data_IF_159005031201
#
_entry.id   IF_159005031201
#
_cell.length_a   1.000
_cell.length_b   1.000
_cell.length_c   1.000
_cell.angle_alpha   90.00
_cell.angle_beta   90.00
_cell.angle_gamma   90.00
#
_symmetry.space_group_name_H-M   'P 1'
#
loop_
_entity.id
_entity.type
_entity.pdbx_description
1 polymer ?
#
# COMPACT_ATOMS: atom_id res chain seq x y z
N UNK A 1 -6.42 -23.86 11.66
CA UNK A 1 -6.35 -22.62 10.40
C UNK A 1 -7.68 -23.10 9.60
N UNK A 2 -9.03 -22.55 9.56
CA UNK A 2 -10.12 -23.44 8.88
C UNK A 2 -9.52 -21.89 7.24
N UNK A 3 -9.84 -22.85 6.46
CA UNK A 3 -9.63 -22.22 4.88
C UNK A 3 -10.92 -22.61 4.17
N UNK A 4 -11.30 -21.81 3.39
CA UNK A 4 -12.51 -21.83 2.50
C UNK A 4 -12.04 -21.38 1.22
N UNK A 5 -12.66 -22.23 0.33
CA UNK A 5 -12.94 -21.30 -1.18
C UNK A 5 -13.85 -20.49 -1.04
N UNK A 6 -13.78 -19.14 -1.92
CA UNK A 6 -14.70 -18.38 -1.73
C UNK A 6 -15.34 -18.69 -3.34
N UNK A 7 -16.39 -18.85 -3.77
CA UNK A 7 -16.69 -19.40 -5.16
C UNK A 7 -17.46 -18.22 -5.88
N UNK A 8 -18.17 -17.35 -5.14
CA UNK A 8 -18.92 -16.33 -5.85
C UNK A 8 -18.20 -15.29 -6.22
N UNK A 9 -17.08 -15.61 -7.30
CA UNK A 9 -16.41 -15.09 -7.85
C UNK A 9 -16.62 -14.37 -9.32
N UNK A 10 -17.66 -13.63 -9.60
CA UNK A 10 -17.95 -13.33 -11.27
C UNK A 10 -17.11 -12.11 -12.32
N UNK A 11 -17.55 -12.17 -13.65
CA UNK A 11 -16.43 -10.97 -14.34
C UNK A 11 -15.19 -11.08 -14.47
N UNK A 12 -14.43 -12.11 -14.57
CA UNK A 12 -13.30 -12.36 -14.61
C UNK A 12 -12.34 -12.64 -15.81
N UNK A 13 -12.54 -11.46 -16.73
CA UNK A 13 -12.07 -10.88 -17.97
C UNK A 13 -10.96 -9.69 -18.30
N UNK A 14 -10.22 -9.92 -19.10
CA UNK A 14 -9.86 -8.50 -19.62
C UNK A 14 -10.53 -7.25 -19.50
N UNK A 15 -10.11 -6.24 -18.88
CA UNK A 15 -10.76 -4.85 -18.66
C UNK A 15 -12.22 -4.67 -18.30
N UNK A 16 -12.12 -5.94 -17.39
CA UNK A 16 -13.54 -6.11 -16.54
C UNK A 16 -13.83 -5.88 -15.63
N UNK A 17 -14.18 -5.67 -14.05
CA UNK A 17 -14.26 -5.54 -12.73
C UNK A 17 -14.98 -6.57 -12.18
N UNK A 18 -13.90 -8.05 -11.86
CA UNK A 18 -14.33 -9.09 -11.17
C UNK A 18 -15.30 -8.99 -9.74
N UNK A 19 -15.93 -9.30 -9.62
CA UNK A 19 -16.36 -9.21 -7.99
C UNK A 19 -16.66 -10.50 -7.67
N UNK A 20 -15.82 -10.67 -6.20
CA UNK A 20 -16.16 -11.61 -5.13
C UNK A 20 -17.22 -11.26 -4.21
N UNK A 21 -18.36 -11.80 -3.88
CA UNK A 21 -19.04 -11.66 -2.97
C UNK A 21 -18.96 -12.54 -1.92
N UNK A 22 -19.01 -12.29 -0.60
CA UNK A 22 -18.52 -13.06 0.84
C UNK A 22 -19.42 -12.80 1.43
N UNK A 23 -19.45 -14.85 1.56
CA UNK A 23 -20.87 -15.78 2.47
C UNK A 23 -20.79 -14.10 4.07
N UNK A 24 -21.96 -14.10 4.59
CA UNK A 24 -22.06 -13.66 5.92
C UNK A 24 -21.67 -14.37 6.94
N UNK A 25 -21.61 -13.91 8.02
CA UNK A 25 -21.42 -14.72 9.40
C UNK A 25 -20.06 -15.00 9.63
N UNK A 26 -18.85 -15.35 9.04
CA UNK A 26 -17.67 -16.03 9.52
C UNK A 26 -17.36 -14.44 9.91
N UNK A 27 -15.78 -14.34 10.64
CA UNK A 27 -14.80 -13.20 10.86
C UNK A 27 -13.75 -13.79 9.51
N UNK A 28 -13.35 -12.78 9.13
CA UNK A 28 -12.64 -12.67 7.68
C UNK A 28 -11.02 -12.78 8.36
N UNK A 29 -10.25 -13.38 8.50
CA UNK A 29 -8.73 -12.63 8.64
C UNK A 29 -7.75 -12.23 7.29
N UNK A 30 -8.19 -12.86 6.29
CA UNK A 30 -6.92 -12.90 5.31
C UNK A 30 -7.93 -13.02 4.09
N UNK A 31 -7.84 -12.73 3.08
CA UNK A 31 -7.86 -12.99 1.30
C UNK A 31 -6.77 -13.45 0.91
N UNK A 32 -6.61 -14.75 0.04
CA UNK A 32 -5.57 -14.89 -0.64
C UNK A 32 -6.29 -15.28 -2.09
N UNK A 33 -6.11 -14.35 -3.26
CA UNK A 33 -6.83 -14.10 -4.72
C UNK A 33 -5.76 -15.39 -5.70
N UNK A 34 -5.23 -16.18 -6.31
CA UNK A 34 -4.62 -16.34 -6.65
C UNK A 34 -4.70 -15.83 -8.02
N UNK A 35 -4.10 -15.45 -8.91
CA UNK A 35 -3.76 -14.45 -10.38
C UNK A 35 -3.20 -15.64 -11.24
N UNK A 36 -4.61 -16.30 -12.15
CA UNK A 36 -4.04 -17.44 -12.72
C UNK A 36 -3.94 -17.45 -14.63
N UNK A 37 -3.29 -17.98 -15.33
CA UNK A 37 -3.29 -18.03 -16.82
C UNK A 37 -2.84 -16.35 -17.41
N UNK A 38 -1.47 -16.60 -16.62
CA UNK A 38 -1.03 -15.34 -16.44
C UNK A 38 -1.22 -13.91 -16.38
N UNK A 39 -2.10 -13.68 -15.28
CA UNK A 39 -2.46 -12.55 -14.78
C UNK A 39 -1.67 -12.54 -13.75
N UNK A 40 -0.94 -11.07 -13.39
CA UNK A 40 -0.13 -10.56 -12.49
C UNK A 40 -0.85 -9.43 -11.94
N UNK A 41 -0.37 -8.88 -10.30
CA UNK A 41 -1.00 -7.45 -9.77
C UNK A 41 -0.67 -6.43 -10.46
N UNK A 42 0.44 -6.50 -11.84
CA UNK A 42 0.30 -5.43 -12.08
C UNK A 42 -0.41 -5.12 -13.25
N UNK A 43 -1.78 -6.26 -13.51
CA UNK A 43 -2.45 -6.00 -14.24
C UNK A 43 -3.79 -5.55 -13.73
N UNK A 44 -3.68 -5.26 -12.51
CA UNK A 44 -5.20 -5.14 -11.07
C UNK A 44 -5.11 -4.01 -11.29
N UNK A 45 -5.24 -2.93 -11.22
CA UNK A 45 -5.11 -1.57 -11.72
C UNK A 45 -6.37 -0.98 -10.46
N UNK A 46 -7.49 -1.33 -9.54
CA UNK A 46 -7.72 -1.19 -8.62
C UNK A 46 -8.91 -2.25 -8.21
N UNK A 47 -8.55 -2.53 -6.54
CA UNK A 47 -9.10 -3.39 -5.40
C UNK A 47 -9.84 -2.16 -4.76
N UNK A 48 -11.01 -2.51 -4.44
CA UNK A 48 -12.19 -2.04 -3.57
C UNK A 48 -13.17 -2.56 -2.84
N UNK A 49 -12.63 -2.81 -1.87
CA UNK A 49 -13.59 -3.54 -1.01
C UNK A 49 -14.77 -2.65 -0.27
N UNK A 50 -16.24 -3.45 -0.41
CA UNK A 50 -17.58 -2.46 0.57
C UNK A 50 -18.43 -3.25 1.18
N UNK A 51 -18.27 -2.68 2.61
CA UNK A 51 -19.23 -3.23 3.30
C UNK A 51 -20.79 -2.63 3.23
N UNK A 52 -21.68 -2.91 2.67
CA UNK A 52 -23.21 -2.20 2.39
C UNK A 52 -23.10 -1.47 1.31
N UNK A 53 -22.38 -2.13 0.21
CA UNK A 53 -22.48 -1.18 -1.17
C UNK A 53 -21.25 0.23 -0.98
N UNK A 54 -20.74 0.36 0.44
CA UNK A 54 -20.09 1.34 0.32
C UNK A 54 -18.51 1.45 0.39
N UNK A 55 -17.23 1.59 0.04
CA UNK A 55 -16.04 1.26 -0.03
C UNK A 55 -15.38 1.84 1.49
N UNK A 56 -14.73 0.83 1.74
CA UNK A 56 -13.82 0.69 3.18
C UNK A 56 -12.55 0.62 2.82
N UNK A 57 -12.16 -0.08 1.97
CA UNK A 57 -10.30 -0.18 1.58
C UNK A 57 -10.34 -0.47 -0.30
N UNK A 58 -9.59 1.17 -0.70
CA UNK A 58 -9.28 1.04 -1.96
C UNK A 58 -7.80 0.78 -1.99
N UNK A 59 -6.87 0.02 -2.84
CA UNK A 59 -5.34 0.24 -3.11
C UNK A 59 -5.79 -0.46 -4.87
N UNK A 60 -4.22 -0.71 -5.09
CA UNK A 60 -3.72 -1.32 -6.23
C UNK A 60 -2.95 -2.33 -6.10
N UNK A 61 -3.51 -3.09 -7.18
CA UNK A 61 -2.60 -4.94 -6.75
C UNK A 61 -0.94 -4.31 -7.02
N UNK A 62 -0.21 -3.67 -7.54
CA UNK A 62 1.40 -3.08 -7.17
C UNK A 62 1.32 -2.72 -5.96
N UNK A 63 0.25 -1.43 -5.53
CA UNK A 63 0.82 -0.78 -4.58
C UNK A 63 0.54 -1.83 -3.34
N UNK A 64 -0.60 -2.80 -2.94
CA UNK A 64 -0.75 -3.79 -1.96
C UNK A 64 0.49 -4.88 -1.93
N UNK A 65 0.77 -5.70 -3.04
CA UNK A 65 1.92 -5.81 -2.87
C UNK A 65 3.42 -5.54 -2.60
N UNK A 66 3.48 -4.44 -2.64
CA UNK A 66 4.47 -3.26 -1.88
C UNK A 66 3.97 -3.70 -0.47
N UNK A 67 3.08 -3.10 0.01
CA UNK A 67 2.52 -3.09 1.16
C UNK A 67 2.97 -4.27 2.08
N UNK A 68 2.68 -5.62 1.48
CA UNK A 68 2.66 -6.58 1.98
C UNK A 68 4.43 -7.15 2.12
N UNK A 69 5.02 -6.64 0.55
CA UNK A 69 6.38 -6.93 1.37
C UNK A 69 6.84 -6.37 1.90
N UNK A 70 6.66 -4.81 2.21
CA UNK A 70 7.01 -4.18 3.74
C UNK A 70 7.03 -4.95 5.29
N UNK A 71 5.75 -5.46 5.07
CA UNK A 71 5.07 -6.19 6.16
C UNK A 71 6.11 -7.31 6.16
N UNK A 72 7.11 -7.86 5.57
CA UNK A 72 7.69 -9.05 5.28
C UNK A 72 7.13 -10.12 5.25
N UNK A 73 6.47 -9.86 4.56
CA UNK A 73 5.19 -11.21 3.71
C UNK A 73 6.01 -11.49 2.69
N UNK A 74 5.82 -12.99 2.51
CA UNK A 74 6.29 -13.53 0.88
C UNK A 74 4.97 -13.03 0.39
N UNK A 75 5.36 -12.42 -0.89
CA UNK A 75 4.06 -12.24 -1.67
C UNK A 75 4.14 -12.11 -3.18
N UNK A 76 3.49 -13.26 -4.56
CA UNK A 76 4.33 -13.39 -5.34
C UNK A 76 3.43 -12.72 -6.31
N UNK A 77 3.71 -12.19 -7.35
CA UNK A 77 3.42 -11.24 -8.70
C UNK A 77 1.97 -11.80 -8.93
N UNK A 78 2.06 -12.95 -8.82
CA UNK A 78 0.96 -13.72 -9.31
C UNK A 78 -0.53 -14.31 -7.67
N UNK A 79 -0.40 -13.12 -7.12
CA UNK A 79 -0.85 -13.86 -5.55
C UNK A 79 -1.60 -12.03 -5.28
N UNK A 80 -2.84 -11.72 -4.62
CA UNK A 80 -3.37 -10.93 -3.98
C UNK A 80 -3.61 -10.86 -2.62
N UNK A 81 -2.87 -10.26 -1.88
CA UNK A 81 -3.02 -10.71 -0.05
C UNK A 81 -3.68 -9.66 0.15
N UNK A 82 -4.56 -9.97 0.84
CA UNK A 82 -5.33 -8.73 1.87
C UNK A 82 -5.58 -9.41 3.58
N UNK A 83 -4.29 -8.80 3.91
CA UNK A 83 -4.31 -9.39 5.33
C UNK A 83 -5.12 -8.56 6.55
N UNK A 84 -5.61 -9.30 7.26
CA UNK A 84 -6.47 -8.16 8.62
C UNK A 84 -5.55 -8.58 9.82
N UNK A 85 -4.87 -9.25 9.78
CA UNK A 85 -4.72 -9.68 11.60
C UNK A 85 -2.84 -8.79 11.68
N UNK A 86 -3.06 -8.61 13.31
CA UNK A 86 -1.81 -8.04 13.35
C UNK A 86 -1.12 -9.00 14.26
N UNK A 87 -0.15 -9.88 13.37
CA UNK A 87 0.32 -10.87 13.76
C UNK A 87 1.25 -10.66 15.72
N UNK A 88 1.89 -9.24 15.49
CA UNK A 88 2.94 -8.73 16.52
C UNK A 88 2.06 -8.07 17.38
N UNK A 89 1.06 -8.12 17.53
CA UNK A 89 -0.13 -7.56 17.78
C UNK A 89 0.00 -7.34 19.75
N UNK A 90 0.78 -6.03 20.33
CA UNK A 90 0.61 -6.37 21.39
C UNK A 90 -0.05 -5.02 22.05
N UNK A 91 -0.33 -5.04 23.26
CA UNK A 91 -1.58 -3.92 23.83
C UNK A 91 -1.05 -3.95 25.84
N UNK A 92 -1.11 -2.85 26.45
CA UNK A 92 -0.98 -2.78 27.85
C UNK A 92 -2.35 -2.42 28.51
N UNK A 93 -2.80 -2.22 27.58
CA UNK A 93 -4.49 -2.33 28.33
C UNK A 93 -4.40 -3.76 29.19
N UNK A 94 -4.67 -3.52 30.53
CA UNK A 94 -4.79 -4.58 31.56
C UNK A 94 -5.67 -5.24 31.71
N UNK A 95 -5.76 -6.30 30.55
CA UNK A 95 -6.15 -7.42 30.43
C UNK A 95 -4.98 -8.50 30.03
N UNK A 96 -4.78 -8.64 31.64
CA UNK A 96 -3.62 -10.21 31.17
C UNK A 96 -4.69 -11.57 30.77
N UNK A 97 -4.31 -11.77 30.19
CA UNK A 97 -4.46 -13.20 29.83
C UNK A 97 -4.49 -13.78 27.77
N UNK A 98 -4.39 -14.74 27.81
CA UNK A 98 -4.06 -15.33 26.17
C UNK A 98 -5.06 -15.13 25.72
N UNK A 99 -6.37 -14.80 25.94
CA UNK A 99 -7.45 -14.43 25.18
C UNK A 99 -7.48 -13.04 24.57
N UNK A 100 -6.97 -11.91 25.71
CA UNK A 100 -6.64 -10.75 25.60
C UNK A 100 -5.61 -10.54 24.15
N UNK A 101 -4.82 -11.24 24.17
CA UNK A 101 -3.33 -10.87 22.87
C UNK A 101 -4.11 -11.68 21.76
N UNK A 102 -4.83 -12.69 21.24
CA UNK A 102 -6.00 -13.04 20.38
C UNK A 102 -6.93 -12.06 20.40
N UNK A 103 -7.50 -11.17 21.28
CA UNK A 103 -8.29 -10.62 20.95
C UNK A 103 -7.55 -9.06 20.23
N UNK A 104 -6.52 -8.90 20.85
CA UNK A 104 -5.33 -7.95 19.41
C UNK A 104 -5.30 -8.23 18.30
N UNK A 105 -4.71 -9.51 18.15
CA UNK A 105 -4.14 -10.04 16.92
C UNK A 105 -5.62 -9.59 15.95
N UNK A 106 -6.68 -10.09 16.75
CA UNK A 106 -7.89 -9.83 15.85
C UNK A 106 -8.97 -8.47 15.83
N UNK A 107 -8.42 -7.57 16.13
CA UNK A 107 -8.69 -5.99 16.15
C UNK A 107 -9.32 -5.88 14.81
N UNK A 108 -8.30 -6.02 13.99
CA UNK A 108 -9.06 -5.25 12.74
C UNK A 108 -8.86 -6.57 11.39
N UNK A 109 -9.70 -7.73 12.40
CA UNK A 109 -10.51 -8.80 11.53
C UNK A 109 -11.98 -8.65 10.90
N UNK A 110 -12.52 -8.98 9.72
CA UNK A 110 -13.55 -8.34 9.55
C UNK A 110 -14.78 -9.54 10.05
N UNK A 111 -15.63 -9.09 10.46
CA UNK A 111 -16.61 -9.45 11.34
C UNK A 111 -17.68 -9.25 10.12
N UNK A 112 -17.58 -10.41 9.82
CA UNK A 112 -18.93 -10.23 8.35
C UNK A 112 -20.30 -10.51 9.33
N UNK A 113 -20.29 -11.58 10.02
CA UNK A 113 -21.77 -11.02 11.01
C UNK A 113 -22.29 -9.43 11.52
N UNK A 114 -21.04 -8.12 11.68
CA UNK A 114 -22.18 -7.21 11.67
C UNK A 114 -22.19 -6.37 10.17
N UNK A 115 -22.33 -7.41 8.98
CA UNK A 115 -22.68 -6.67 7.71
C UNK A 115 -23.77 -7.42 7.13
N UNK A 116 -24.21 -6.67 6.34
CA UNK A 116 -25.31 -7.12 5.43
C UNK A 116 -24.36 -7.47 4.01
N UNK A 117 -23.36 -7.52 4.19
CA UNK A 117 -23.17 -7.61 1.99
C UNK A 117 -21.37 -7.16 2.60
N UNK A 118 -20.86 -7.72 1.64
CA UNK A 118 -18.94 -7.90 1.88
C UNK A 118 -18.82 -8.07 0.22
N UNK A 119 -18.07 -7.69 -0.28
CA UNK A 119 -17.29 -7.66 -1.77
C UNK A 119 -16.93 -7.09 -2.03
N UNK A 120 -15.47 -7.65 -3.12
CA UNK A 120 -14.63 -7.00 -3.67
C UNK A 120 -14.68 -7.10 -4.62
N UNK A 121 -13.98 -5.44 -5.32
CA UNK A 121 -14.31 -5.45 -6.42
C UNK A 121 -13.14 -5.20 -6.96
N UNK A 122 -12.32 -5.93 -8.30
CA UNK A 122 -11.18 -5.96 -8.83
C UNK A 122 -10.83 -5.53 -10.14
N UNK A 123 -10.75 -4.20 -10.09
CA UNK A 123 -10.59 -3.74 -12.11
C UNK A 123 -9.65 -4.19 -12.23
N UNK A 124 -9.44 -5.41 -13.67
CA UNK A 124 -8.84 -5.64 -14.39
C UNK A 124 -8.16 -5.58 -15.58
N UNK A 125 -6.68 -5.02 -16.04
CA UNK A 125 -6.54 -4.05 -16.77
C UNK A 125 -7.06 -4.88 -18.04
N UNK A 126 -7.42 -3.87 -19.46
CA UNK A 126 -7.47 -4.21 -20.64
C UNK A 126 -6.35 -5.05 -21.46
N UNK A 127 -5.22 -5.08 -21.39
CA UNK A 127 -3.66 -5.43 -21.69
C UNK A 127 -4.25 -6.98 -21.06
N UNK A 128 -4.54 -7.59 -19.93
CA UNK A 128 -4.51 -8.34 -19.76
C UNK A 128 -4.56 -9.58 -20.23
N UNK A 129 -4.11 -10.79 -19.68
CA UNK A 129 -3.67 -12.19 -20.73
C UNK A 129 -5.69 -12.42 -21.26
N UNK A 130 -5.95 -13.12 -21.92
CA UNK A 130 -7.19 -13.92 -22.45
C UNK A 130 -7.66 -14.91 -21.78
N UNK A 131 -6.53 -15.78 -21.31
CA UNK A 131 -6.70 -17.09 -20.29
C UNK A 131 -6.69 -16.99 -18.75
N UNK A 132 -6.53 -15.38 -18.71
CA UNK A 132 -6.69 -15.10 -17.39
C UNK A 132 -7.86 -15.95 -16.31
N UNK A 133 -8.20 -16.03 -15.24
CA UNK A 133 -8.54 -17.10 -14.42
C UNK A 133 -8.21 -16.56 -12.94
N UNK A 134 -9.11 -16.04 -11.86
CA UNK A 134 -8.57 -15.82 -10.46
C UNK A 134 -9.44 -16.86 -9.32
N UNK A 135 -9.11 -16.85 -8.43
CA UNK A 135 -9.34 -17.99 -7.46
C UNK A 135 -9.24 -17.44 -5.92
N UNK A 136 -9.85 -17.43 -5.49
CA UNK A 136 -10.33 -16.71 -3.67
C UNK A 136 -10.34 -17.67 -2.96
N UNK A 137 -9.71 -17.46 -1.88
CA UNK A 137 -9.64 -18.40 -0.54
C UNK A 137 -9.65 -17.43 0.73
N UNK A 138 -10.36 -17.53 1.37
CA UNK A 138 -10.67 -17.09 2.92
C UNK A 138 -9.58 -17.74 4.08
N UNK A 139 -9.32 -17.02 4.85
CA UNK A 139 -9.01 -17.60 6.16
C UNK A 139 -9.89 -17.11 7.49
N UNK A 140 -10.84 -18.07 7.90
CA UNK A 140 -11.39 -17.58 8.68
C UNK A 140 -11.57 -18.21 10.03
N UNK A 141 -12.69 -17.31 10.90
CA UNK A 141 -13.02 -17.61 12.08
C UNK A 141 -14.49 -17.72 12.65
N UNK A 142 -14.33 -18.05 13.69
CA UNK A 142 -16.03 -17.55 14.19
C UNK A 142 -16.22 -16.52 14.29
N UNK A 143 -18.01 -16.28 13.52
CA UNK A 143 -18.31 -15.24 13.95
C UNK A 143 -17.96 -14.63 15.23
N UNK A 144 -17.51 -13.24 15.38
CA UNK A 144 -17.01 -12.51 16.10
C UNK A 144 -17.96 -11.31 16.32
N UNK A 145 -18.34 -10.36 17.29
CA UNK A 145 -18.75 -9.14 17.83
C UNK A 145 -17.62 -8.15 17.97
N UNK A 146 -16.71 -8.11 17.20
CA UNK A 146 -15.93 -7.04 16.92
C UNK A 146 -16.39 -5.96 15.88
N UNK A 147 -16.36 -4.85 16.66
CA UNK A 147 -17.05 -3.67 15.61
C UNK A 147 -16.13 -3.15 14.94
N UNK A 148 -14.64 -3.20 14.97
CA UNK A 148 -13.68 -2.58 14.55
C UNK A 148 -12.91 -3.26 13.21
N UNK A 149 -12.70 -2.70 12.35
CA UNK A 149 -12.50 -3.27 10.94
C UNK A 149 -11.10 -2.22 10.36
N UNK A 150 -10.19 -2.78 10.02
CA UNK A 150 -9.33 -2.19 9.25
C UNK A 150 -9.48 -2.17 7.97
N UNK A 151 -9.77 -0.26 7.77
CA UNK A 151 -9.94 0.42 6.60
C UNK A 151 -8.84 0.95 5.55
N UNK A 152 -8.83 1.53 4.54
CA UNK A 152 -8.21 2.01 3.54
C UNK A 152 -8.62 2.87 2.87
N UNK A 153 -8.63 4.52 3.29
CA UNK A 153 -8.69 5.71 2.93
C UNK A 153 -7.79 6.19 1.93
N UNK A 154 -7.90 5.95 0.74
CA UNK A 154 -7.34 6.67 -0.56
C UNK A 154 -7.39 7.74 -1.11
N UNK A 155 -6.30 8.56 -1.59
CA UNK A 155 -5.75 9.54 -1.63
C UNK A 155 -5.09 9.88 -3.03
N UNK A 156 -5.14 10.89 -3.74
CA UNK A 156 -4.17 11.19 -4.87
C UNK A 156 -3.66 12.30 -4.70
N UNK A 157 -2.45 12.80 -4.42
CA UNK A 157 -2.04 14.37 -4.85
C UNK A 157 -0.52 14.06 -5.63
N UNK A 158 -0.68 15.30 -6.76
CA UNK A 158 0.19 16.01 -7.09
C UNK A 158 0.92 17.24 -7.15
N UNK A 159 2.55 16.94 -6.38
CA UNK A 159 3.45 18.49 -6.26
C UNK A 159 3.94 18.90 -7.50
N UNK A 160 3.64 19.88 -8.26
CA UNK A 160 4.32 20.42 -9.55
C UNK A 160 5.73 20.32 -8.90
N UNK A 161 6.07 21.35 -7.40
CA UNK A 161 7.32 21.88 -7.58
C UNK A 161 7.81 21.38 -5.83
N UNK A 162 8.74 21.44 -5.82
CA UNK A 162 9.49 21.53 -4.64
C UNK A 162 9.05 22.27 -3.47
N UNK A 163 8.43 21.90 -2.65
CA UNK A 163 7.64 22.51 -1.31
C UNK A 163 7.88 21.70 -0.05
N UNK A 164 6.90 22.60 0.76
CA UNK A 164 6.62 22.16 1.97
C UNK A 164 5.01 21.77 1.45
N UNK A 165 4.65 20.56 1.77
CA UNK A 165 3.30 20.30 1.04
C UNK A 165 2.42 19.66 2.06
N UNK A 166 1.18 20.18 3.04
CA UNK A 166 0.32 19.82 3.63
C UNK A 166 -0.92 18.85 3.21
N UNK A 167 -1.36 17.79 3.62
CA UNK A 167 -1.82 17.08 2.91
C UNK A 167 -2.92 16.82 4.22
N UNK A 168 -3.95 16.84 3.84
CA UNK A 168 -5.14 16.57 5.63
C UNK A 168 -5.26 15.35 5.58
N UNK A 169 -5.29 14.59 7.13
CA UNK A 169 -5.90 13.49 7.24
C UNK A 169 -7.48 13.62 7.50
N UNK A 170 -7.53 12.50 7.88
CA UNK A 170 -8.82 12.03 7.97
C UNK A 170 -9.34 12.68 9.60
N UNK A 171 -10.06 13.15 9.88
CA UNK A 171 -10.58 13.79 11.17
C UNK A 171 -12.00 14.16 11.19
N UNK A 172 -11.86 13.91 12.93
CA UNK A 172 -13.41 14.22 13.99
C UNK A 172 -14.48 12.93 13.31
N UNK A 173 -15.54 13.00 12.44
CA UNK A 173 -16.38 12.05 12.12
C UNK A 173 -16.03 11.33 10.85
N UNK A 174 -15.01 11.78 10.25
CA UNK A 174 -14.08 11.13 9.16
C UNK A 174 -12.93 10.41 9.69
N UNK A 175 -12.60 11.16 11.37
CA UNK A 175 -11.26 10.25 11.44
C UNK A 175 -11.52 9.37 12.37
N UNK A 176 -10.54 8.58 12.59
CA UNK A 176 -10.14 6.99 13.46
C UNK A 176 -8.86 7.06 13.86
N UNK A 177 -8.99 5.73 13.91
CA UNK A 177 -7.32 5.24 14.79
C UNK A 177 -6.74 5.11 13.94
N UNK A 178 -5.63 5.93 12.97
CA UNK A 178 -4.80 5.82 12.42
C UNK A 178 -3.58 4.66 12.82
N UNK A 179 -3.38 4.20 11.57
CA UNK A 179 -1.97 2.22 12.40
C UNK A 179 -0.96 3.05 11.48
N UNK A 180 -1.73 3.30 9.93
CA UNK A 180 0.16 3.30 8.94
C UNK A 180 -0.41 4.38 8.06
N UNK A 181 0.55 5.19 7.51
CA UNK A 181 0.66 6.30 6.23
C UNK A 181 1.31 5.28 5.16
N UNK A 182 0.89 4.67 4.19
CA UNK A 182 1.57 4.41 3.03
C UNK A 182 1.69 5.27 1.67
N UNK A 183 2.63 6.10 1.28
CA UNK A 183 3.38 7.09 0.47
C UNK A 183 3.74 6.15 -0.36
N UNK A 184 2.66 6.10 -1.66
CA UNK A 184 3.66 5.75 -2.90
C UNK A 184 3.65 6.68 -4.00
N UNK A 185 5.29 6.71 -4.71
CA UNK A 185 5.76 7.81 -5.75
C UNK A 185 4.89 6.53 -6.52
N UNK A 186 4.32 7.61 -7.83
CA UNK A 186 3.88 7.01 -8.68
C UNK A 186 5.27 7.20 -10.10
N UNK A 187 5.96 8.15 -9.69
CA UNK A 187 6.91 9.05 -11.14
C UNK A 187 8.49 8.46 -10.23
N UNK A 188 8.72 7.07 -9.60
CA UNK A 188 9.76 7.28 -9.10
C UNK A 188 10.37 5.95 -10.11
N UNK A 189 12.03 6.07 -10.53
CA UNK A 189 12.88 5.14 -10.80
C UNK A 189 13.97 4.30 -9.85
N UNK A 190 13.88 2.89 -9.70
CA UNK A 190 15.29 2.43 -9.08
C UNK A 190 16.20 2.79 -9.59
N UNK A 191 17.10 3.22 -8.90
CA UNK A 191 18.62 3.12 -8.53
C UNK A 191 19.24 2.74 -9.52
N UNK A 192 19.86 3.63 -10.59
CA UNK A 192 20.56 3.00 -11.39
C UNK A 192 21.62 1.99 -11.20
N UNK A 193 21.84 0.67 -11.60
CA UNK A 193 23.30 -0.19 -11.62
C UNK A 193 23.62 -0.24 -12.36
N UNK A 194 24.73 -1.17 -12.47
CA UNK A 194 25.82 -1.65 -13.78
C UNK A 194 25.51 -3.04 -14.15
N UNK A 195 25.76 -3.07 -15.30
CA UNK A 195 25.45 -3.93 -15.82
C UNK A 195 24.12 -5.03 -15.63
N UNK A 196 23.26 -4.28 -15.62
CA UNK A 196 22.06 -4.62 -15.10
C UNK A 196 21.11 -4.64 -16.44
N UNK A 197 20.36 -5.41 -16.69
CA UNK A 197 18.94 -5.79 -17.81
C UNK A 197 17.79 -4.58 -17.98
N UNK A 198 17.69 -3.46 -18.16
CA UNK A 198 16.46 -2.96 -18.13
C UNK A 198 15.36 -3.04 -19.94
N UNK A 199 14.63 -3.29 -19.34
CA UNK A 199 13.11 -3.31 -20.18
C UNK A 199 12.95 -1.89 -20.48
N UNK A 200 12.39 -1.38 -22.08
CA UNK A 200 11.47 -0.74 -22.47
C UNK A 200 10.57 -0.75 -21.96
N UNK A 201 10.53 1.15 -21.25
CA UNK A 201 9.35 1.53 -20.13
C UNK A 201 10.23 1.65 -18.78
N UNK A 202 11.56 1.23 -18.71
CA UNK A 202 11.70 1.05 -17.00
C UNK A 202 12.07 2.54 -16.69
N UNK A 203 11.49 3.01 -15.27
CA UNK A 203 12.74 4.48 -15.32
C UNK A 203 13.55 3.70 -13.88
N UNK A 204 14.32 4.62 -14.24
CA UNK A 204 15.85 4.77 -13.29
C UNK A 204 16.05 6.27 -13.02
N UNK A 205 16.46 6.10 -11.91
CA UNK A 205 17.45 7.36 -10.96
C UNK A 205 18.54 7.57 -11.43
N UNK A 206 19.64 8.38 -11.76
CA UNK A 206 20.79 8.56 -11.81
C UNK A 206 21.17 9.93 -12.00
N UNK A 207 22.08 10.63 -10.66
CA UNK A 207 22.30 11.84 -10.93
C UNK A 207 21.59 12.98 -10.53
N UNK A 208 20.55 11.99 -9.60
CA UNK A 208 19.42 13.22 -9.19
C UNK A 208 18.65 13.48 -10.61
N UNK A 209 18.53 12.71 -11.70
CA UNK A 209 17.60 12.97 -12.65
C UNK A 209 16.65 11.54 -12.49
N UNK A 210 15.67 11.47 -13.13
CA UNK A 210 14.24 10.37 -14.42
C UNK A 210 14.67 10.37 -15.22
N UNK A 211 15.21 8.96 -15.84
CA UNK A 211 15.44 8.34 -17.18
C UNK A 211 14.25 7.38 -17.23
N UNK A 212 13.41 7.37 -17.95
CA UNK A 212 13.05 6.07 -19.00
C UNK A 212 14.16 5.16 -20.23
N UNK A 213 13.70 4.59 -19.74
CA UNK A 213 14.39 3.50 -20.88
C UNK A 213 13.72 3.17 -22.40
N UNK A 214 14.09 4.06 -23.40
CA UNK A 214 13.74 3.78 -24.72
C UNK A 214 14.11 2.79 -25.15
N UNK A 215 15.03 2.37 -25.36
CA UNK A 215 15.56 0.87 -26.07
C UNK A 215 16.03 -0.32 -24.74
N UNK A 216 15.65 -1.66 -24.93
CA UNK A 216 15.79 -2.26 -23.83
C UNK A 216 17.44 -3.11 -24.15
N UNK A 217 18.33 -2.89 -23.18
CA UNK A 217 19.85 -3.47 -23.08
C UNK A 217 20.15 -3.94 -21.53
N UNK A 218 21.47 -3.65 -21.86
CA UNK A 218 22.11 -4.17 -20.33
C UNK A 218 22.53 -2.91 -20.37
N UNK A 219 23.07 -1.98 -19.25
CA UNK A 219 23.60 -0.90 -18.47
C UNK A 219 25.25 -0.63 -18.51
N UNK A 220 26.19 0.18 -18.70
CA UNK A 220 27.28 0.38 -18.61
C UNK A 220 27.64 -0.65 -17.35
N UNK A 221 29.19 -1.26 -17.63
CA UNK A 221 29.53 -1.75 -17.03
C UNK A 221 30.07 -1.40 -15.89
N UNK A 222 30.31 0.36 -15.58
CA UNK A 222 31.32 1.02 -14.87
C UNK A 222 30.30 2.37 -15.33
N UNK A 223 30.51 3.63 -14.40
CA UNK A 223 30.13 4.87 -14.59
C UNK A 223 29.07 5.11 -13.30
N UNK A 224 28.61 6.08 -13.46
CA UNK A 224 26.91 5.86 -12.46
C UNK A 224 25.62 6.45 -13.05
N UNK A 225 25.60 5.92 -14.69
CA UNK A 225 24.22 5.60 -15.05
C UNK A 225 24.34 6.93 -15.97
N UNK A 226 23.13 6.70 -16.98
CA UNK A 226 22.89 8.41 -18.10
C UNK A 226 22.75 9.55 -17.50
N UNK A 227 23.53 10.38 -18.02
CA UNK A 227 23.89 11.96 -17.45
C UNK A 227 23.10 12.81 -18.76
N UNK A 228 22.57 13.93 -18.28
CA UNK A 228 22.53 15.11 -19.36
C UNK A 228 20.53 15.09 -18.96
N UNK A 229 20.48 16.31 -20.73
CA UNK A 229 18.60 15.75 -20.18
C UNK A 229 17.90 15.68 -21.52
N UNK A 230 19.01 14.89 -22.26
CA UNK A 230 18.68 14.58 -24.06
C UNK A 230 17.42 13.56 -23.99
N UNK A 231 17.57 12.76 -25.02
CA UNK A 231 16.69 11.57 -25.37
C UNK A 231 17.75 11.03 -26.33
N UNK A 232 17.83 9.43 -25.84
CA UNK A 232 18.73 9.22 -26.61
C UNK A 232 20.31 8.68 -26.66
N UNK A 233 20.52 8.70 -24.57
CA UNK A 233 21.63 8.58 -24.19
C UNK A 233 21.71 7.30 -24.28
N UNK A 234 23.10 6.83 -25.01
CA UNK A 234 23.34 5.85 -24.86
C UNK A 234 24.05 5.18 -23.60
N UNK A 235 24.10 4.14 -22.96
CA UNK A 235 24.60 3.33 -21.60
C UNK A 235 24.82 2.07 -21.73
N UNK A 236 26.28 1.37 -21.97
CA UNK A 236 25.76 0.18 -22.86
C UNK A 236 25.08 -0.12 -23.82
N UNK A 237 24.47 -1.02 -23.84
CA UNK A 237 23.79 -1.08 -24.84
C UNK A 237 21.98 -0.51 -24.76
N UNK A 238 21.79 0.06 -23.31
CA UNK A 238 20.21 0.27 -23.30
C UNK A 238 20.55 1.49 -23.79
N UNK A 239 19.61 2.43 -24.28
CA UNK A 239 19.26 3.90 -24.37
C UNK A 239 17.97 4.71 -23.52
N UNK A 240 18.70 6.20 -22.80
CA UNK A 240 17.87 6.58 -22.34
C UNK A 240 16.85 7.67 -22.43
N UNK A 241 16.08 8.54 -22.11
CA UNK A 241 15.51 9.22 -22.45
C UNK A 241 15.07 10.09 -21.00
N UNK A 242 15.58 11.01 -20.76
CA UNK A 242 15.23 11.80 -19.65
C UNK A 242 14.09 12.32 -19.23
N UNK A 243 13.66 12.10 -18.17
CA UNK A 243 11.65 12.83 -18.34
C UNK A 243 11.77 14.01 -17.62
N UNK A 244 12.90 14.17 -16.24
CA UNK A 244 12.32 15.01 -15.37
C UNK A 244 13.47 14.78 -14.33
N UNK A 245 13.75 15.91 -13.44
CA UNK A 245 14.41 15.60 -11.63
C UNK A 245 13.91 14.88 -11.11
N UNK A 246 14.34 13.93 -10.69
CA UNK A 246 14.06 12.86 -9.98
C UNK A 246 13.63 13.63 -8.56
N UNK A 247 11.92 13.48 -8.21
CA UNK A 247 11.29 14.10 -6.65
C UNK A 247 11.69 13.09 -5.72
N UNK A 248 11.97 13.86 -4.58
CA UNK A 248 12.35 13.38 -3.25
C UNK A 248 11.56 13.74 -2.36
N UNK A 249 11.25 12.87 -1.06
CA UNK A 249 10.96 13.28 0.18
C UNK A 249 11.79 13.67 1.06
N UNK A 250 12.44 15.05 1.47
CA UNK A 250 13.48 15.36 2.38
C UNK A 250 13.46 15.24 3.77
N UNK A 251 11.84 15.34 4.35
CA UNK A 251 11.48 15.39 5.81
C UNK A 251 10.00 15.37 5.36
N UNK A 252 9.58 14.76 6.65
CA UNK A 252 8.09 14.52 6.98
C UNK A 252 7.65 14.78 8.51
N UNK A 253 6.69 15.64 8.37
CA UNK A 253 6.00 15.89 9.95
C UNK A 253 4.49 15.34 9.77
N UNK A 254 4.07 14.69 11.04
CA UNK A 254 2.71 14.40 11.12
C UNK A 254 2.35 15.46 12.03
N UNK A 255 1.23 16.50 11.89
CA UNK A 255 1.58 18.01 12.96
C UNK A 255 -0.64 17.84 13.23
N UNK A 256 -0.61 17.27 14.66
CA UNK A 256 -2.07 17.56 14.64
C UNK A 256 -2.37 19.03 15.95
N UNK A 257 -2.75 20.25 15.56
CA UNK A 257 -3.54 21.36 16.03
C UNK A 257 -2.47 21.98 16.14
N UNK A 258 -1.48 22.20 15.22
CA UNK A 258 -0.28 22.51 15.27
C UNK A 258 1.05 22.04 15.89
N UNK A 259 1.14 21.00 16.72
CA UNK A 259 1.60 20.14 18.06
C UNK A 259 2.26 18.94 16.50
N UNK A 260 3.80 19.04 16.77
CA UNK A 260 4.90 18.28 15.87
C UNK A 260 4.53 16.50 16.72
N UNK A 261 3.76 15.56 15.64
CA UNK A 261 3.75 14.35 16.60
C UNK A 261 4.60 13.45 15.82
N UNK A 262 5.37 13.39 15.04
CA UNK A 262 6.22 12.83 14.11
C UNK A 262 7.06 13.60 13.40
N UNK A 263 8.50 13.46 13.17
CA UNK A 263 9.03 14.32 12.33
C UNK A 263 10.24 13.08 11.71
N UNK A 264 10.62 13.46 10.95
CA UNK A 264 12.24 12.15 10.35
C UNK A 264 12.22 12.87 8.86
N UNK A 265 13.41 12.12 8.24
CA UNK A 265 13.50 12.35 6.88
C UNK A 265 13.10 10.62 6.85
N UNK A 266 12.57 10.23 5.36
CA UNK A 266 12.11 8.81 5.14
C UNK A 266 13.57 7.96 5.14
N UNK A 267 14.67 8.41 5.44
CA UNK A 267 16.38 7.33 5.72
C UNK A 267 15.69 6.91 7.44
N UNK A 268 15.53 7.97 8.19
CA UNK A 268 15.23 7.69 9.38
C UNK A 268 14.18 7.13 9.97
N UNK A 269 13.27 7.09 9.19
CA UNK A 269 11.99 6.14 9.81
C UNK A 269 12.17 4.50 9.00
N UNK A 270 12.98 4.47 7.38
CA UNK A 270 13.34 3.23 6.93
C UNK A 270 14.45 2.93 8.13
N UNK A 271 15.18 3.49 8.91
CA UNK A 271 16.49 3.06 9.70
C UNK A 271 15.73 2.22 10.66
N UNK A 272 14.55 2.70 11.62
CA UNK A 272 13.50 2.15 12.68
C UNK A 272 12.87 1.11 12.05
N UNK A 273 12.18 1.65 11.03
CA UNK A 273 11.86 0.28 10.30
C UNK A 273 12.29 -0.87 10.21
N UNK A 274 13.34 -0.97 9.49
CA UNK A 274 14.57 -2.18 9.41
C UNK A 274 15.18 -3.30 10.54
N UNK A 275 14.81 -2.10 12.12
CA UNK A 275 15.25 -2.79 13.29
C UNK A 275 14.11 -3.83 13.61
N UNK A 276 12.74 -3.38 13.39
CA UNK A 276 11.54 -4.15 13.90
C UNK A 276 11.23 -4.92 12.46
N UNK A 277 11.73 -5.44 11.27
CA UNK A 277 11.85 -6.25 10.61
C UNK A 277 10.94 -6.04 9.41
N UNK A 278 10.73 -5.01 8.91
CA UNK A 278 9.91 -4.24 7.83
C UNK A 278 10.97 -4.66 6.76
N UNK A 279 10.64 -4.28 5.39
CA UNK A 279 11.83 -4.29 4.30
C UNK A 279 11.04 -3.17 3.41
N UNK A 280 12.38 -2.74 3.45
CA UNK A 280 11.63 -1.20 2.19
C UNK A 280 11.79 -1.61 0.87
N UNK A 281 10.46 -0.92 -0.04
CA UNK A 281 10.18 -1.28 -0.78
C UNK A 281 10.39 0.47 -1.62
N UNK A 282 10.56 -0.16 -3.42
CA UNK A 282 10.79 0.60 -4.00
C UNK A 282 10.09 2.19 -4.40
N UNK A 283 9.63 3.51 -4.31
CA UNK A 283 8.60 4.05 -4.36
C UNK A 283 8.02 4.21 -3.54
N UNK A 284 8.13 3.24 -1.89
CA UNK A 284 7.22 3.76 -1.04
C UNK A 284 7.68 4.24 0.04
N UNK A 285 7.03 5.19 0.46
CA UNK A 285 7.66 6.37 1.84
C UNK A 285 6.20 5.27 3.01
N UNK A 286 7.02 4.79 4.21
CA UNK A 286 5.98 4.57 5.37
C UNK A 286 6.00 5.41 6.31
N UNK A 287 4.93 6.09 7.45
CA UNK A 287 4.93 6.25 8.77
C UNK A 287 4.26 5.38 9.19
N UNK A 288 4.81 4.25 9.95
CA UNK A 288 4.03 3.13 10.74
C UNK A 288 4.18 3.83 12.08
N UNK A 289 2.60 3.90 12.84
CA UNK A 289 2.52 3.95 14.34
C UNK A 289 2.19 2.54 15.03
N UNK A 290 2.38 1.39 14.10
CA UNK A 290 2.24 0.09 14.47
C UNK A 290 3.42 -0.96 14.78
N UNK A 291 4.26 0.02 14.51
CA UNK A 291 6.16 -0.99 14.16
C UNK A 291 6.37 -1.70 15.21
N UNK A 292 5.78 -1.31 16.49
CA UNK A 292 6.30 -1.85 17.88
C UNK A 292 5.10 -3.08 17.89
N UNK A 293 3.93 -2.74 17.55
CA UNK A 293 2.85 -3.63 17.18
C UNK A 293 1.79 -3.42 18.78
N UNK A 294 2.43 -2.09 19.01
CA UNK A 294 1.87 -1.10 20.10
C UNK A 294 0.35 -0.42 19.56
N UNK A 295 -1.12 -0.90 20.06
CA UNK A 295 -2.40 0.03 19.64
C UNK A 295 -2.27 1.17 20.15
N UNK A 296 -1.57 1.76 21.20
CA UNK A 296 -1.40 2.70 22.47
C UNK A 296 -0.42 4.00 21.18
N UNK A 297 0.75 3.54 20.37
CA UNK A 297 1.28 4.18 19.76
C UNK A 297 0.25 4.95 18.45
N UNK A 298 -0.45 4.37 18.41
CA UNK A 298 -1.63 4.42 16.93
C UNK A 298 -1.97 6.01 17.14
N UNK A 299 -1.60 6.76 15.97
CA UNK A 299 -2.52 8.19 16.05
C UNK A 299 -3.91 7.54 16.34
N UNK A 300 -4.99 8.77 17.13
CA UNK A 300 -5.76 8.49 17.08
C UNK A 300 -6.63 9.98 16.68
N UNK A 301 -7.44 10.52 15.21
CA UNK A 301 -7.61 11.40 15.07
C UNK A 301 -8.99 11.57 15.11
N UNK A 302 -10.08 10.80 16.11
CA UNK A 302 -11.14 10.74 15.81
C UNK A 302 -11.66 12.14 16.97
N UNK A 303 -10.67 12.62 17.89
CA UNK A 303 -10.82 13.18 18.94
C UNK A 303 -10.29 14.77 18.84
N UNK A 304 -9.70 15.06 17.40
CA UNK A 304 -8.88 16.16 16.30
C UNK A 304 -10.02 16.53 15.43
N UNK A 305 -10.03 17.81 15.17
CA UNK A 305 -10.34 18.52 13.62
C UNK A 305 -9.14 19.03 12.75
N UNK A 306 -7.81 19.09 13.37
CA UNK A 306 -6.95 19.44 12.61
C UNK A 306 -5.54 18.66 12.49
N UNK A 307 -5.37 17.72 11.58
CA UNK A 307 -4.52 16.85 11.41
C UNK A 307 -4.10 16.84 10.09
N UNK A 308 -2.67 17.30 9.84
CA UNK A 308 -2.35 17.05 8.58
C UNK A 308 -0.68 15.90 8.47
N UNK A 309 -0.64 15.37 7.54
CA UNK A 309 1.03 14.90 6.95
C UNK A 309 1.81 16.47 6.29
N UNK A 310 2.96 16.71 6.54
CA UNK A 310 3.87 17.48 5.80
C UNK A 310 4.83 16.95 5.18
N UNK A 311 4.83 17.06 3.78
CA UNK A 311 6.00 16.61 3.13
C UNK A 311 6.88 17.65 2.49
N UNK A 312 8.33 17.62 2.97
CA UNK A 312 8.87 18.78 2.16
C UNK A 312 9.80 17.39 1.10
N UNK A 313 9.10 18.68 -0.05
CA UNK A 313 9.53 17.46 -1.64
C UNK A 313 11.00 18.55 -1.79
N UNK A 314 11.28 17.65 -2.48
CA UNK A 314 12.83 18.34 -3.27
C UNK A 314 12.76 17.54 -5.01
N UNK A 315 13.08 18.27 -5.79
CA UNK A 315 13.13 18.09 -7.42
C UNK A 315 11.42 18.09 -7.74
N UNK A 316 11.24 17.39 -8.59
CA UNK A 316 9.79 16.72 -9.29
C UNK A 316 9.58 17.85 -10.73
N UNK A 317 8.09 17.24 -11.18
CA UNK A 317 7.12 16.92 -9.93
C UNK A 317 6.56 15.73 -9.46
N UNK A 318 6.14 15.47 -8.11
CA UNK A 318 5.98 14.67 -7.50
C UNK A 318 4.45 14.05 -7.35
N UNK A 319 4.27 12.66 -7.78
CA UNK A 319 2.34 12.34 -7.72
C UNK A 319 2.57 11.05 -6.61
N UNK A 320 1.74 11.59 -6.15
CA UNK A 320 1.51 10.43 -4.61
C UNK A 320 0.32 9.63 -4.57
N UNK A 321 0.16 8.59 -4.26
CA UNK A 321 -1.11 7.56 -3.52
C UNK A 321 -0.61 7.06 -2.05
N UNK A 322 -1.51 8.07 -1.03
CA UNK A 322 -1.77 7.64 -0.44
C UNK A 322 -2.39 7.19 0.25
N UNK A 323 -2.45 5.81 1.35
CA UNK A 323 -3.13 5.55 1.80
C UNK A 323 -3.11 5.51 3.51
N UNK A 324 -4.27 5.99 3.59
CA UNK A 324 -4.65 6.51 5.42
C UNK A 324 -4.91 4.57 5.58
N UNK A 325 -4.07 3.76 6.44
CA UNK A 325 -4.70 2.61 7.06
C UNK A 325 -5.28 2.66 8.13
N UNK A 326 -6.59 3.07 8.63
CA UNK A 326 -7.29 2.90 9.77
C UNK A 326 -8.19 1.44 10.38
N UNK A 327 -8.17 2.11 11.27
CA UNK A 327 -9.19 1.31 12.41
C UNK A 327 -10.10 1.83 12.49
N UNK A 328 -11.86 1.43 12.64
CA UNK A 328 -12.65 2.17 12.62
C UNK A 328 -13.49 1.45 12.62
N UNK A 329 -15.37 1.89 13.35
CA UNK A 329 -16.15 0.58 13.10
C UNK A 329 -16.65 0.59 11.87
N UNK A 330 -17.34 -0.78 11.41
CA UNK A 330 -17.59 -0.99 10.17
C UNK A 330 -19.17 -0.67 9.62
N UNK A 331 -19.73 0.22 10.72
CA UNK A 331 -20.92 0.63 10.61
C UNK A 331 -20.50 2.28 10.20
N UNK A 332 -19.44 2.24 10.09
CA UNK A 332 -19.00 3.87 9.71
C UNK A 332 -18.58 3.57 8.37
N UNK A 333 -18.65 2.80 7.60
CA UNK A 333 -18.77 2.45 6.42
C UNK A 333 -19.31 3.30 5.52
#
# INVERSE_FOLDING_TARGET
>A
MRKERLVNFQNIAAGQVAILTCPIGPTYEKFKINLLGGLLVAHITSIVGKINDKPFYTTTGADLLAENLYEGRSNPNTLIVLDFLRSNAKSSAAKSGATAQTSEVMLTALSSALMQKLTWEVTIAPTAPPTLNMQAFAQLNDPSKNPMALKNLYSAVAFPYAQDNDIPLAVGRAGSIIKKLFIHQSNYGAAWAQSTAYAVGALVTAGGNLYLCTTAGTSASSGAGPTGTGTGITDGTAVWAYQQVAGTITNMQVRNAGVIIWEGAPSDAQGDQTDYGKVSQPGLTVIDFDLQGMREKWLNTALTNNVFLRLTTAGGPYNLRLYQSIVDPIQRA
#
